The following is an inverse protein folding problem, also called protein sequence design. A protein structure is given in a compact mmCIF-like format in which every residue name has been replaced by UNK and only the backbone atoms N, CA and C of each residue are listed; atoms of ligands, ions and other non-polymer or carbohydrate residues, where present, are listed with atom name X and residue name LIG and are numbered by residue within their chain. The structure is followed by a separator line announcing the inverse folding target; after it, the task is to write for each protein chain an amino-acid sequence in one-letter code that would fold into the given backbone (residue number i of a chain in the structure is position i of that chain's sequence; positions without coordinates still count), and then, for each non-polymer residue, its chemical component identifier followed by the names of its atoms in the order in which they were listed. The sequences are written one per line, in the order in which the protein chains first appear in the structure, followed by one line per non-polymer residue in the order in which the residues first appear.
data_IF_998519190903
#
_entry.id   IF_998519190903
#
_cell.length_a   1.000
_cell.length_b   1.000
_cell.length_c   1.000
_cell.angle_alpha   90.00
_cell.angle_beta   90.00
_cell.angle_gamma   90.00
#
_symmetry.space_group_name_H-M   'P 1'
#
loop_
_entity.id
_entity.type
_entity.pdbx_description
1 polymer ?
#
# COMPACT_ATOMS: atom_id res chain seq x y z
N UNK A 1 76.23 -17.68 37.06
CA UNK A 1 75.46 -16.40 37.21
C UNK A 1 73.94 -16.76 36.76
N UNK A 2 73.35 -16.74 38.09
CA UNK A 2 72.07 -16.66 38.43
C UNK A 2 71.35 -15.37 37.98
N UNK A 3 70.19 -15.68 36.85
CA UNK A 3 69.27 -14.68 36.02
C UNK A 3 68.41 -14.00 37.25
N UNK A 4 68.16 -13.26 37.62
CA UNK A 4 67.52 -12.24 38.57
C UNK A 4 66.17 -12.56 38.23
N UNK A 5 65.20 -13.22 39.45
CA UNK A 5 64.14 -13.31 38.50
C UNK A 5 63.01 -12.23 38.90
N UNK A 6 63.87 -11.55 39.37
CA UNK A 6 62.47 -10.24 39.21
C UNK A 6 62.45 -9.85 37.66
N UNK A 7 63.68 -9.76 36.78
CA UNK A 7 63.29 -9.15 35.87
C UNK A 7 62.81 -10.21 34.35
N UNK A 8 62.80 -11.68 35.04
CA UNK A 8 61.93 -12.74 34.55
C UNK A 8 60.31 -12.51 34.73
N UNK A 9 60.04 -11.92 35.69
CA UNK A 9 58.61 -11.61 36.13
C UNK A 9 58.35 -10.12 35.23
N UNK A 10 59.20 -9.08 35.30
CA UNK A 10 58.84 -8.10 34.47
C UNK A 10 58.40 -7.75 32.95
N UNK A 11 59.53 -9.07 32.35
CA UNK A 11 59.69 -9.21 31.01
C UNK A 11 58.26 -10.04 30.43
N UNK A 12 58.07 -10.97 31.64
CA UNK A 12 56.62 -11.76 31.51
C UNK A 12 55.70 -11.20 31.40
N UNK A 13 55.21 -9.99 31.97
CA UNK A 13 53.69 -8.98 32.28
C UNK A 13 53.87 -8.38 31.41
N UNK A 14 55.00 -7.46 30.53
CA UNK A 14 55.31 -6.97 29.59
C UNK A 14 54.92 -7.77 28.75
N UNK A 15 54.92 -8.85 28.29
CA UNK A 15 54.81 -9.47 26.33
C UNK A 15 53.55 -9.93 26.60
N UNK A 16 52.79 -10.03 27.84
CA UNK A 16 51.57 -10.99 28.20
C UNK A 16 50.65 -9.37 28.11
N UNK A 17 51.14 -8.61 28.49
CA UNK A 17 49.99 -7.07 27.98
C UNK A 17 50.20 -7.26 26.20
N UNK A 18 51.52 -6.96 25.52
CA UNK A 18 51.41 -6.55 24.50
C UNK A 18 50.73 -7.65 23.17
N UNK A 19 50.63 -8.93 23.49
CA UNK A 19 49.63 -9.81 23.68
C UNK A 19 48.17 -9.91 23.66
N UNK A 20 47.62 -9.82 24.83
CA UNK A 20 46.72 -9.16 25.24
C UNK A 20 46.05 -7.53 24.65
N UNK A 21 46.40 -6.56 23.95
CA UNK A 21 46.83 -5.81 23.32
C UNK A 21 46.41 -5.87 21.76
N UNK A 22 47.28 -6.92 21.30
CA UNK A 22 47.01 -7.25 20.28
C UNK A 22 45.92 -8.01 19.73
N UNK A 23 45.38 -8.89 20.61
CA UNK A 23 44.21 -9.85 20.86
C UNK A 23 42.91 -9.11 20.45
N UNK A 24 42.84 -7.92 21.65
CA UNK A 24 42.03 -6.66 21.58
C UNK A 24 41.83 -6.06 19.90
N UNK A 25 43.16 -5.81 19.61
CA UNK A 25 42.85 -4.50 18.21
C UNK A 25 42.90 -5.59 16.93
N UNK A 26 43.14 -7.17 16.84
CA UNK A 26 42.54 -7.97 15.94
C UNK A 26 40.97 -8.41 16.08
N UNK A 27 40.86 -8.77 17.28
CA UNK A 27 39.17 -8.61 17.36
C UNK A 27 38.36 -7.64 17.36
N UNK A 28 39.03 -6.43 17.38
CA UNK A 28 38.16 -4.99 16.68
C UNK A 28 38.21 -5.13 15.41
N UNK A 29 39.27 -5.26 15.06
CA UNK A 29 39.19 -5.25 13.12
C UNK A 29 38.50 -6.50 12.92
N UNK A 30 37.97 -7.85 13.01
CA UNK A 30 37.42 -8.55 12.71
C UNK A 30 35.88 -8.04 13.23
N UNK A 31 35.56 -7.55 14.02
CA UNK A 31 34.19 -7.17 14.27
C UNK A 31 33.73 -5.99 13.29
N UNK A 32 34.64 -4.92 12.82
CA UNK A 32 34.74 -4.10 11.99
C UNK A 32 34.53 -4.44 10.81
N UNK A 33 35.04 -5.83 10.43
CA UNK A 33 35.12 -6.24 8.97
C UNK A 33 33.78 -6.82 8.90
N UNK A 34 33.14 -7.72 9.96
CA UNK A 34 32.18 -8.48 10.00
C UNK A 34 30.82 -7.09 9.64
N UNK A 35 30.76 -5.78 10.25
CA UNK A 35 30.04 -5.50 10.19
C UNK A 35 30.14 -4.60 8.75
N UNK A 36 31.27 -3.90 8.09
CA UNK A 36 31.42 -4.00 6.97
C UNK A 36 30.55 -4.91 5.95
N UNK A 37 31.05 -6.14 6.06
CA UNK A 37 30.33 -6.94 5.35
C UNK A 37 28.55 -6.97 5.27
N UNK A 38 28.18 -7.21 6.78
CA UNK A 38 26.88 -6.64 7.07
C UNK A 38 26.42 -5.71 6.28
N UNK A 39 26.62 -4.39 6.30
CA UNK A 39 26.47 -2.88 5.59
C UNK A 39 26.56 -3.21 4.01
N UNK A 40 27.44 -3.95 3.39
CA UNK A 40 27.60 -4.23 2.21
C UNK A 40 26.46 -5.00 1.69
N UNK A 41 26.55 -5.99 2.42
CA UNK A 41 24.92 -7.01 1.78
C UNK A 41 24.16 -6.83 1.97
N UNK A 42 23.40 -5.64 3.03
CA UNK A 42 22.14 -5.19 3.49
C UNK A 42 22.19 -4.04 1.84
N UNK A 43 23.40 -3.47 1.77
CA UNK A 43 23.23 -2.06 0.48
C UNK A 43 22.98 -2.69 -0.73
N UNK A 44 23.38 -4.06 -1.19
CA UNK A 44 23.64 -4.84 -2.51
C UNK A 44 21.75 -5.41 -2.17
N UNK A 45 21.28 -5.91 -1.19
CA UNK A 45 20.26 -6.22 -1.32
C UNK A 45 19.01 -5.31 -1.38
N UNK A 46 19.27 -3.78 -1.63
CA UNK A 46 18.92 -2.73 -1.46
C UNK A 46 18.92 -2.47 -2.91
N UNK A 47 19.46 -2.04 -4.04
CA UNK A 47 20.08 -2.10 -4.97
C UNK A 47 18.95 -2.40 -6.06
N UNK A 48 18.48 -3.72 -5.65
CA UNK A 48 17.22 -4.41 -6.43
C UNK A 48 16.35 -4.13 -6.16
N UNK A 49 15.63 -3.40 -5.22
CA UNK A 49 14.74 -2.54 -5.08
C UNK A 49 13.77 -2.04 -5.40
N UNK A 50 12.84 -1.54 -5.77
CA UNK A 50 12.43 -0.01 -5.94
C UNK A 50 10.55 -0.23 -5.23
N UNK A 51 10.61 0.89 -5.02
CA UNK A 51 8.98 1.19 -4.39
C UNK A 51 8.18 1.79 -5.08
N UNK A 52 7.13 1.60 -5.29
CA UNK A 52 5.69 2.69 -5.53
C UNK A 52 5.52 3.19 -4.21
N UNK A 53 5.77 3.78 -3.90
CA UNK A 53 4.51 4.91 -2.88
C UNK A 53 3.40 5.51 -3.45
N UNK A 54 2.19 5.38 -3.37
CA UNK A 54 0.73 5.82 -3.45
C UNK A 54 0.49 6.82 -2.59
N UNK A 55 0.77 7.90 -2.91
CA UNK A 55 0.24 8.95 -2.12
C UNK A 55 -1.06 9.73 -2.05
N UNK A 56 -2.08 9.62 -1.10
CA UNK A 56 -3.40 10.05 -1.20
C UNK A 56 -3.53 10.82 -0.14
N UNK A 57 -4.17 12.14 0.16
CA UNK A 57 -5.01 12.84 0.77
C UNK A 57 -6.74 12.40 0.60
N UNK A 58 -7.12 12.51 1.30
CA UNK A 58 -8.79 12.44 1.80
C UNK A 58 -9.41 13.78 2.18
N UNK A 59 -10.13 14.13 1.43
CA UNK A 59 -10.93 15.42 1.88
C UNK A 59 -11.71 14.80 2.94
N UNK A 60 -11.17 15.21 4.00
CA UNK A 60 -11.89 15.09 5.58
C UNK A 60 -13.58 15.95 5.41
N UNK A 61 -13.24 16.92 5.01
CA UNK A 61 -14.73 17.71 4.46
C UNK A 61 -15.86 17.36 4.40
N UNK A 62 -15.70 16.42 3.16
CA UNK A 62 -17.06 15.86 2.30
C UNK A 62 -16.78 14.75 2.75
N UNK A 63 -16.30 13.91 3.49
CA UNK A 63 -16.34 12.99 3.84
C UNK A 63 -17.17 13.16 5.33
N UNK A 64 -16.82 13.81 6.38
CA UNK A 64 -18.08 14.69 7.33
C UNK A 64 -19.38 14.81 6.99
N UNK A 65 -19.55 15.12 5.25
CA UNK A 65 -21.08 15.53 5.10
C UNK A 65 -21.78 14.64 4.37
N UNK A 66 -20.79 13.78 4.05
CA UNK A 66 -21.40 11.81 3.70
C UNK A 66 -22.31 12.08 4.93
N UNK A 67 -24.16 10.96 4.40
CA UNK A 67 -24.56 10.49 4.90
C UNK A 67 -24.19 9.63 6.91
N UNK A 68 -23.29 9.08 6.35
CA UNK A 68 -22.53 8.02 7.15
C UNK A 68 -21.40 8.72 7.80
N UNK A 69 -20.79 9.81 7.80
CA UNK A 69 -19.30 9.95 7.84
C UNK A 69 -18.10 9.06 8.28
N UNK A 70 -18.59 7.97 7.67
CA UNK A 70 -17.44 7.56 7.43
C UNK A 70 -16.23 7.28 6.43
N UNK A 71 -15.11 7.01 6.68
CA UNK A 71 -13.97 7.15 5.42
C UNK A 71 -14.38 6.10 4.33
N UNK A 72 -14.04 6.16 3.05
CA UNK A 72 -13.64 5.81 1.96
C UNK A 72 -13.68 4.37 2.13
N UNK A 73 -14.50 3.87 1.73
CA UNK A 73 -13.97 2.04 0.20
C UNK A 73 -13.02 2.67 -0.83
N UNK A 74 -12.02 1.62 -0.87
CA UNK A 74 -11.15 1.55 -1.86
C UNK A 74 -10.24 0.37 -2.20
N UNK A 75 -9.57 0.56 -3.12
CA UNK A 75 -8.70 -0.71 -3.21
C UNK A 75 -7.61 -0.03 -4.52
N UNK A 76 -6.31 -0.18 -4.41
CA UNK A 76 -5.17 -0.19 -5.05
C UNK A 76 -4.86 -1.11 -5.38
N UNK A 77 -4.70 -1.53 -6.90
CA UNK A 77 -3.68 -2.70 -7.52
C UNK A 77 -2.93 -2.45 -8.56
N UNK A 78 -2.00 -3.15 -9.10
CA UNK A 78 -1.25 -3.16 -10.68
C UNK A 78 -1.61 -4.33 -11.36
N UNK A 79 -1.30 -3.61 -12.49
CA UNK A 79 -1.75 -4.45 -14.05
C UNK A 79 -0.45 -4.19 -14.65
N UNK A 80 -0.02 -5.37 -15.23
CA UNK A 80 1.20 -5.10 -16.25
C UNK A 80 0.69 -5.50 -17.62
N UNK A 81 1.13 -3.91 -18.07
CA UNK A 81 0.39 -3.97 -19.00
C UNK A 81 1.04 -4.98 -20.36
N UNK A 82 1.87 -5.63 -20.63
CA UNK A 82 2.17 -6.97 -21.26
C UNK A 82 1.19 -7.73 -21.06
N UNK A 83 1.30 -8.79 -19.80
CA UNK A 83 0.86 -9.86 -19.40
C UNK A 83 -0.63 -9.96 -18.73
N UNK A 84 -1.25 -8.55 -18.76
CA UNK A 84 -2.64 -7.74 -18.33
C UNK A 84 -2.31 -8.97 -16.98
N UNK A 85 -1.49 -9.31 -15.96
CA UNK A 85 -1.82 -9.58 -14.60
C UNK A 85 -1.65 -8.90 -13.63
N UNK A 86 -2.81 -9.10 -12.95
CA UNK A 86 -3.18 -8.10 -12.19
C UNK A 86 -2.94 -8.69 -10.54
N UNK A 87 -2.50 -7.61 -9.65
CA UNK A 87 -1.61 -7.82 -8.24
C UNK A 87 -2.44 -6.93 -7.61
N UNK A 88 -3.27 -7.41 -6.58
CA UNK A 88 -3.85 -6.21 -5.65
C UNK A 88 -2.66 -5.99 -4.49
N UNK A 89 -2.60 -4.54 -4.16
CA UNK A 89 -1.56 -3.77 -3.57
C UNK A 89 -2.28 -3.54 -2.03
N UNK A 90 -3.46 -3.15 -2.19
CA UNK A 90 -4.12 -2.61 -1.05
C UNK A 90 -5.63 -2.65 -1.12
N UNK A 91 -6.40 -3.27 -0.44
CA UNK A 91 -8.00 -2.95 -0.16
C UNK A 91 -8.08 -3.03 1.44
N UNK A 92 -9.71 -1.75 1.52
CA UNK A 92 -10.00 -2.09 2.84
C UNK A 92 -10.64 -3.00 3.51
N UNK A 93 -10.33 -3.18 4.76
CA UNK A 93 -10.60 -4.00 5.40
C UNK A 93 -12.12 -4.82 5.09
N UNK A 94 -13.02 -3.82 5.62
CA UNK A 94 -14.22 -4.01 5.12
C UNK A 94 -14.73 -4.72 3.86
N UNK A 95 -14.22 -4.13 2.60
CA UNK A 95 -14.23 -4.62 1.14
C UNK A 95 -13.54 -6.38 1.48
N UNK A 96 -12.10 -6.30 1.98
CA UNK A 96 -11.58 -7.50 1.76
C UNK A 96 -12.16 -8.60 2.22
N UNK A 97 -12.75 -8.76 3.57
CA UNK A 97 -13.63 -9.37 4.47
C UNK A 97 -15.18 -9.72 4.27
N UNK A 98 -15.23 -8.46 3.69
CA UNK A 98 -17.18 -8.47 3.31
C UNK A 98 -17.86 -8.19 4.54
N UNK A 99 -17.48 -7.96 5.25
CA UNK A 99 -18.03 -7.05 6.80
C UNK A 99 -18.97 -5.69 6.58
N UNK A 100 -20.03 -6.01 6.47
CA UNK A 100 -20.70 -4.95 6.60
C UNK A 100 -21.99 -4.97 7.15
N UNK A 101 -21.81 -3.60 8.25
CA UNK A 101 -22.67 -3.48 9.04
C UNK A 101 -24.33 -3.34 8.90
N UNK A 102 -25.22 -4.86 9.04
CA UNK A 102 -26.87 -4.99 8.87
C UNK A 102 -26.80 -5.24 7.08
N UNK A 103 -26.23 -5.79 6.34
CA UNK A 103 -25.74 -6.34 5.33
C UNK A 103 -25.01 -7.44 4.92
N UNK A 104 -25.33 -8.24 4.42
CA UNK A 104 -24.63 -9.83 3.59
C UNK A 104 -23.90 -9.02 2.90
N UNK A 105 -24.04 -8.59 2.20
CA UNK A 105 -22.99 -7.65 1.00
C UNK A 105 -23.57 -6.68 0.40
N UNK A 106 -22.25 -5.81 -0.09
CA UNK A 106 -22.96 -4.43 -0.66
C UNK A 106 -21.65 -4.51 -1.88
N UNK A 107 -22.25 -5.33 -3.05
CA UNK A 107 -21.18 -5.70 -4.15
C UNK A 107 -21.35 -3.92 -4.86
N UNK A 108 -21.89 -2.70 -4.55
CA UNK A 108 -22.03 -1.55 -5.00
C UNK A 108 -20.38 -0.97 -4.52
N UNK A 109 -19.76 -1.22 -3.33
CA UNK A 109 -19.16 -0.65 -2.24
C UNK A 109 -17.20 -0.50 -3.29
N UNK A 110 -16.84 -1.59 -4.15
CA UNK A 110 -15.83 -1.63 -4.92
C UNK A 110 -16.26 -2.53 -6.25
N UNK A 111 -16.88 -1.98 -7.05
CA UNK A 111 -17.71 -3.34 -7.86
C UNK A 111 -16.96 -3.82 -9.14
N UNK A 112 -15.63 -3.27 -9.28
CA UNK A 112 -14.78 -3.48 -10.42
C UNK A 112 -13.91 -4.12 -9.64
N UNK A 113 -13.28 -3.97 -8.95
CA UNK A 113 -12.51 -4.50 -8.17
C UNK A 113 -12.89 -6.31 -7.19
N UNK A 114 -14.14 -5.92 -7.10
CA UNK A 114 -14.70 -7.38 -6.96
C UNK A 114 -15.04 -8.41 -7.96
N UNK A 115 -14.93 -7.87 -9.47
CA UNK A 115 -15.41 -8.42 -10.41
C UNK A 115 -13.75 -9.02 -10.87
N UNK A 116 -12.92 -7.97 -10.23
CA UNK A 116 -11.61 -8.69 -11.02
C UNK A 116 -10.77 -9.76 -9.89
N UNK A 117 -11.23 -9.62 -8.76
CA UNK A 117 -10.24 -10.32 -7.24
C UNK A 117 -11.10 -11.24 -6.57
N UNK A 118 -12.23 -11.19 -6.78
CA UNK A 118 -13.12 -11.86 -5.81
C UNK A 118 -14.67 -12.97 -6.19
N UNK A 119 -14.51 -13.05 -7.95
CA UNK A 119 -15.87 -13.66 -8.30
C UNK A 119 -14.97 -14.85 -8.63
N UNK A 120 -15.35 -16.08 -7.47
CA UNK A 120 -15.36 -17.47 -8.42
C UNK A 120 -16.88 -17.54 -8.73
N UNK A 121 -17.73 -17.94 -9.89
CA UNK A 121 -18.49 -17.95 -10.40
C UNK A 121 -20.09 -18.74 -9.35
N UNK A 122 -19.30 -18.92 -8.29
CA UNK A 122 -20.65 -19.59 -7.20
C UNK A 122 -20.95 -19.09 -6.08
N UNK A 123 -20.94 -17.81 -5.79
CA UNK A 123 -21.23 -16.75 -4.59
C UNK A 123 -20.79 -16.92 -3.19
N UNK A 124 -19.72 -18.34 -3.21
CA UNK A 124 -18.89 -18.13 -1.88
C UNK A 124 -17.38 -17.57 -2.01
N UNK A 125 -17.02 -16.54 -0.90
CA UNK A 125 -15.72 -16.17 -0.83
C UNK A 125 -14.56 -16.75 -0.69
N UNK A 126 -14.08 -16.72 -1.89
CA UNK A 126 -13.00 -17.48 -1.88
C UNK A 126 -11.67 -17.16 -1.19
N UNK A 127 -11.75 -17.09 0.33
CA UNK A 127 -10.77 -17.07 1.30
C UNK A 127 -9.23 -17.30 1.06
N UNK A 128 -9.09 -18.28 0.10
CA UNK A 128 -8.09 -18.77 -0.19
C UNK A 128 -6.92 -18.14 -1.62
N UNK A 129 -7.86 -17.49 -2.56
CA UNK A 129 -6.83 -16.54 -3.54
C UNK A 129 -6.65 -15.03 -3.48
N UNK A 130 -6.70 -14.96 -2.06
CA UNK A 130 -5.59 -13.74 -1.96
C UNK A 130 -4.52 -13.75 -2.19
N UNK A 131 -3.87 -13.45 -3.09
CA UNK A 131 -2.55 -13.45 -3.23
C UNK A 131 -1.79 -12.92 -1.76
N UNK A 132 -0.61 -13.37 -1.30
CA UNK A 132 0.12 -13.43 -0.29
C UNK A 132 0.73 -12.03 -0.10
N UNK A 133 0.10 -10.68 -1.30
CA UNK A 133 0.61 -9.34 -1.36
C UNK A 133 -0.55 -8.72 -0.56
N UNK A 134 -1.61 -9.07 -0.37
CA UNK A 134 -2.70 -8.07 0.05
C UNK A 134 -2.81 -7.61 1.09
N UNK A 135 -2.49 -6.37 1.39
CA UNK A 135 -2.30 -5.54 2.46
C UNK A 135 -3.73 -4.99 2.62
N UNK A 136 -4.73 -6.17 3.30
CA UNK A 136 -5.62 -5.62 3.83
C UNK A 136 -5.21 -4.84 4.98
N UNK A 137 -6.02 -3.85 5.38
CA UNK A 137 -5.65 -2.71 6.36
C UNK A 137 -7.33 -2.17 6.55
N UNK A 138 -7.13 -1.11 8.09
CA UNK A 138 -8.28 -0.28 7.91
C UNK A 138 -7.91 0.82 7.37
N UNK A 139 -9.14 1.13 6.76
CA UNK A 139 -9.00 2.42 6.12
C UNK A 139 -7.88 3.71 7.00
N UNK A 140 -7.04 4.18 6.01
CA UNK A 140 -6.40 5.47 7.16
C UNK A 140 -6.99 6.91 7.50
N UNK A 141 -6.73 6.94 8.80
CA UNK A 141 -7.73 8.06 8.99
C UNK A 141 -7.27 9.46 9.11
N UNK A 142 -5.80 9.39 8.52
CA UNK A 142 -5.04 10.66 8.47
C UNK A 142 -5.43 11.24 7.26
N UNK A 143 -5.23 12.48 6.87
CA UNK A 143 -5.42 13.15 5.72
C UNK A 143 -4.97 12.70 4.51
N UNK A 144 -3.33 12.71 5.06
CA UNK A 144 -2.65 12.04 4.00
C UNK A 144 -2.15 10.69 4.40
N UNK A 145 -2.17 9.52 3.66
CA UNK A 145 -1.95 8.72 3.59
C UNK A 145 -0.65 7.71 2.67
N UNK A 146 0.23 7.06 2.51
CA UNK A 146 0.57 6.65 1.60
C UNK A 146 0.39 4.89 1.62
N UNK A 147 0.78 4.40 0.54
CA UNK A 147 0.80 2.39 0.15
C UNK A 147 2.03 2.48 -0.80
N UNK A 148 2.54 1.15 -0.03
CA UNK A 148 4.13 1.07 -0.85
C UNK A 148 3.86 -0.57 -1.55
N UNK A 149 3.97 -0.47 -2.53
CA UNK A 149 4.34 -1.76 -3.56
C UNK A 149 5.77 -1.70 -3.95
N UNK A 150 6.22 -3.09 -3.69
CA UNK A 150 7.53 -3.11 -4.01
C UNK A 150 7.74 -3.86 -6.06
N UNK A 151 8.29 -3.61 -6.91
CA UNK A 151 8.35 -3.93 -7.75
C UNK A 151 9.67 -3.58 -8.34
N UNK A 152 10.02 -4.62 -9.48
CA UNK A 152 10.94 -4.97 -10.29
C UNK A 152 11.87 -3.00 -10.91
N UNK A 153 12.99 -2.67 -10.18
CA UNK A 153 13.57 -1.32 -11.37
C UNK A 153 13.73 -1.27 -12.72
N UNK A 154 12.81 -0.06 -13.04
CA UNK A 154 12.70 -0.48 -14.35
C UNK A 154 11.16 -0.53 -14.61
N UNK A 155 10.71 -1.52 -14.21
CA UNK A 155 9.32 -2.20 -15.06
C UNK A 155 8.33 -1.22 -15.23
N UNK A 156 6.98 -1.34 -15.67
CA UNK A 156 6.53 -0.70 -16.34
C UNK A 156 4.66 -1.25 -15.88
N UNK A 157 4.08 -0.30 -14.91
CA UNK A 157 2.81 -0.84 -14.55
C UNK A 157 1.27 0.12 -15.06
N UNK A 158 1.02 -0.22 -15.12
CA UNK A 158 -0.83 0.44 -14.34
C UNK A 158 -1.28 0.47 -13.42
N UNK A 159 -0.60 1.52 -12.98
CA UNK A 159 -1.47 1.55 -11.07
C UNK A 159 -2.89 1.97 -11.31
N UNK A 160 -3.87 1.31 -10.86
CA UNK A 160 -5.46 1.64 -10.44
C UNK A 160 -5.78 1.78 -9.28
N UNK A 161 -6.66 2.33 -8.78
CA UNK A 161 -7.41 3.10 -7.72
C UNK A 161 -8.69 3.07 -7.90
N UNK A 162 -10.05 2.22 -7.44
CA UNK A 162 -11.36 2.16 -6.71
C UNK A 162 -11.48 2.90 -5.68
N UNK A 163 -12.50 3.89 -5.55
CA UNK A 163 -12.52 4.70 -4.28
C UNK A 163 -14.30 4.84 -4.21
N UNK A 164 -14.83 4.47 -3.39
CA UNK A 164 -16.23 5.00 -3.02
C UNK A 164 -16.27 5.61 -1.47
N UNK A 165 -16.99 6.76 -1.58
CA UNK A 165 -17.38 7.01 -0.34
C UNK A 165 -19.57 6.91 -0.45
N UNK A 166 -19.59 5.70 0.58
CA UNK A 166 -21.01 5.44 1.41
C UNK A 166 -21.82 6.23 1.32
N UNK A 167 -22.94 6.69 1.19
CA UNK A 167 -24.00 7.69 1.14
C UNK A 167 -23.79 8.72 0.70
N UNK A 168 -22.85 9.03 0.10
CA UNK A 168 -22.49 10.49 -0.87
C UNK A 168 -23.77 10.59 -1.81
N UNK A 169 -24.91 10.92 -1.15
CA UNK A 169 -25.91 11.32 -2.19
C UNK A 169 -26.23 13.04 -2.37
N UNK A 170 -26.66 13.09 -3.71
CA UNK A 170 -26.99 14.15 -4.50
C UNK A 170 -27.97 14.30 -5.23
N UNK A 171 -28.96 15.06 -5.73
CA UNK A 171 -29.64 15.41 -6.89
C UNK A 171 -29.63 14.47 -7.96
N UNK A 172 -28.70 14.07 -8.07
CA UNK A 172 -28.51 13.21 -9.63
C UNK A 172 -28.75 11.71 -8.80
N UNK A 173 -27.78 11.51 -7.67
CA UNK A 173 -27.96 10.42 -6.49
C UNK A 173 -28.68 10.29 -5.64
N UNK A 174 -29.89 10.65 -5.67
CA UNK A 174 -31.06 10.53 -4.28
C UNK A 174 -30.45 9.08 -3.56
N UNK A 175 -30.77 9.05 -2.21
CA UNK A 175 -30.97 8.25 -1.47
C UNK A 175 -32.30 7.45 -1.78
N UNK A 176 -33.44 8.29 -1.84
CA UNK A 176 -35.20 7.82 -2.56
C UNK A 176 -35.50 8.29 -3.80
N UNK A 177 -35.87 7.94 -4.61
CA UNK A 177 -37.03 8.35 -5.61
C UNK A 177 -37.93 8.33 -5.56
N UNK A 178 -38.71 9.18 -5.04
CA UNK A 178 -40.30 9.00 -4.71
C UNK A 178 -41.12 9.24 -6.14
N UNK A 179 -40.65 9.21 -6.97
CA UNK A 179 -41.70 9.21 -8.46
C UNK A 179 -41.55 7.61 -8.72
N UNK A 180 -40.19 7.46 -8.89
CA UNK A 180 -40.22 5.75 -9.08
C UNK A 180 -40.26 5.09 -7.88
N UNK A 181 -41.01 5.07 -6.48
CA UNK A 181 -40.54 4.24 -5.45
C UNK A 181 -39.67 3.52 -5.36
N UNK A 182 -38.11 4.11 -5.79
CA UNK A 182 -36.94 3.42 -5.00
C UNK A 182 -36.25 3.83 -4.55
N UNK A 183 -35.57 3.13 -3.64
CA UNK A 183 -35.17 3.17 -2.41
C UNK A 183 -33.21 2.93 -3.06
N UNK A 184 -32.06 3.68 -2.96
CA UNK A 184 -30.89 3.49 -3.01
C UNK A 184 -31.01 1.79 -1.88
N UNK A 185 -31.28 0.95 -2.21
CA UNK A 185 -30.68 -0.97 -1.12
C UNK A 185 -28.92 -0.16 -0.31
N UNK A 186 -28.39 -0.54 -1.33
CA UNK A 186 -27.21 -0.55 -0.23
C UNK A 186 -26.68 0.96 0.04
N UNK A 187 -27.10 2.66 -0.01
CA UNK A 187 -26.89 3.49 0.79
C UNK A 187 -25.18 3.70 0.07
N UNK A 188 -25.55 3.73 -1.34
CA UNK A 188 -24.21 3.85 -1.92
C UNK A 188 -24.12 5.63 -2.59
N UNK A 189 -24.98 5.63 -2.80
CA UNK A 189 -24.56 7.42 -3.23
C UNK A 189 -24.32 7.54 -4.44
N UNK A 190 -22.97 8.44 -5.19
CA UNK A 190 -22.47 8.46 -5.88
C UNK A 190 -22.08 6.91 -5.87
N UNK A 191 -21.75 6.85 -7.77
CA UNK A 191 -20.96 5.66 -7.85
C UNK A 191 -19.60 5.60 -7.75
N UNK A 192 -18.48 4.47 -7.23
CA UNK A 192 -17.41 4.21 -7.11
C UNK A 192 -16.70 5.14 -8.16
N UNK A 193 -15.42 5.48 -8.05
CA UNK A 193 -14.66 5.81 -9.29
C UNK A 193 -13.53 5.16 -9.29
N UNK A 194 -12.77 5.42 -10.70
CA UNK A 194 -12.09 4.42 -11.18
C UNK A 194 -10.78 5.55 -11.66
N UNK A 195 -9.45 5.48 -10.90
CA UNK A 195 -8.28 6.30 -11.25
C UNK A 195 -7.08 5.49 -12.09
N UNK A 196 -6.44 5.80 -12.77
CA UNK A 196 -5.28 5.26 -13.40
C UNK A 196 -4.33 6.15 -13.43
N UNK A 197 -2.92 5.08 -13.55
CA UNK A 197 -1.56 6.18 -14.32
C UNK A 197 -0.66 4.99 -14.43
N UNK A 198 0.06 5.32 -15.88
CA UNK A 198 1.01 4.69 -15.98
C UNK A 198 2.52 4.89 -15.31
N UNK A 199 2.91 4.06 -14.61
CA UNK A 199 4.06 4.23 -13.93
C UNK A 199 5.32 3.23 -14.88
N UNK A 200 6.15 3.96 -14.58
CA UNK A 200 7.26 3.98 -14.79
C UNK A 200 8.41 3.66 -13.95
N UNK A 201 8.72 2.33 -13.01
CA UNK A 201 9.51 2.34 -11.62
C UNK A 201 11.01 2.45 -11.69
N UNK A 202 11.43 3.71 -12.42
CA UNK A 202 12.28 4.54 -12.44
C UNK A 202 12.53 5.54 -11.29
N UNK A 203 13.41 5.50 -10.27
CA UNK A 203 13.52 6.65 -9.04
C UNK A 203 13.65 7.70 -8.99
N UNK A 204 12.76 8.65 -8.10
CA UNK A 204 12.37 9.78 -8.42
C UNK A 204 11.91 10.36 -9.25
N UNK A 205 11.21 9.92 -10.11
CA UNK A 205 9.66 9.78 -11.15
C UNK A 205 8.47 9.96 -10.45
N UNK A 206 7.64 10.87 -10.62
CA UNK A 206 6.79 11.08 -10.02
C UNK A 206 5.25 11.13 -10.94
N UNK A 207 4.36 10.47 -10.94
CA UNK A 207 3.27 10.39 -11.81
C UNK A 207 1.64 10.51 -10.66
N UNK A 208 0.99 11.10 -11.55
CA UNK A 208 0.02 11.82 -11.57
C UNK A 208 -1.23 10.93 -11.91
N UNK A 209 -2.49 10.82 -11.16
CA UNK A 209 -3.39 9.84 -11.44
C UNK A 209 -4.41 10.43 -12.59
N UNK A 210 -5.41 9.85 -13.25
CA UNK A 210 -6.18 10.54 -14.09
C UNK A 210 -7.52 9.98 -13.99
N UNK A 211 -8.42 10.42 -13.81
CA UNK A 211 -10.15 10.15 -14.02
C UNK A 211 -10.41 8.58 -14.95
N UNK A 212 -10.19 7.31 -14.49
CA UNK A 212 -10.75 6.52 -15.63
C UNK A 212 -12.36 6.58 -16.22
N UNK A 213 -13.09 6.61 -15.01
CA UNK A 213 -14.61 6.35 -15.18
C UNK A 213 -15.55 6.36 -14.00
N UNK A 214 -16.65 6.12 -14.01
CA UNK A 214 -17.47 5.39 -12.81
C UNK A 214 -17.45 3.81 -12.66
N UNK A 215 -17.24 2.82 -12.08
CA UNK A 215 -17.92 1.54 -11.87
C UNK A 215 -19.12 1.70 -11.27
N UNK A 216 -20.04 0.81 -11.88
CA UNK A 216 -21.67 0.77 -11.74
C UNK A 216 -21.27 -1.48 -11.68
N UNK A 217 -21.97 -1.31 -10.60
CA UNK A 217 -22.67 -2.91 -10.40
C UNK A 217 -24.06 -3.11 -10.40
N UNK A 218 -24.43 -3.58 -11.33
CA UNK A 218 -26.10 -4.07 -11.85
C UNK A 218 -26.46 -5.45 -11.93
N UNK A 219 -27.79 -5.77 -11.47
CA UNK A 219 -27.74 -7.28 -11.70
C UNK A 219 -26.44 -7.75 -11.64
N UNK A 220 -25.67 -8.46 -10.51
CA UNK A 220 -24.40 -9.53 -10.83
C UNK A 220 -23.64 -9.00 -11.98
N UNK A 221 -24.13 -7.97 -12.94
CA UNK A 221 -22.40 -7.55 -13.74
C UNK A 221 -21.98 -5.71 -12.97
N UNK A 222 -20.23 -6.44 -13.42
CA UNK A 222 -20.01 -4.55 -13.14
C UNK A 222 -19.93 -4.39 -14.88
N UNK A 223 -20.18 -2.86 -14.75
CA UNK A 223 -19.58 -1.46 -15.85
C UNK A 223 -19.02 -0.37 -15.45
N UNK A 224 -18.14 -0.35 -16.30
CA UNK A 224 -17.21 1.06 -16.18
C UNK A 224 -18.02 1.96 -17.34
N UNK A 225 -18.05 2.82 -17.02
CA UNK A 225 -18.87 4.00 -17.81
C UNK A 225 -17.90 5.47 -17.58
N UNK A 226 -18.10 6.61 -18.28
CA UNK A 226 -17.30 7.72 -18.62
C UNK A 226 -18.70 8.47 -17.29
N UNK A 227 -17.39 9.24 -16.78
CA UNK A 227 -18.12 9.82 -15.69
C UNK A 227 -19.05 10.95 -16.01
N UNK A 228 -20.19 10.78 -15.63
CA UNK A 228 -21.42 12.07 -15.69
C UNK A 228 -21.29 13.20 -15.21
N UNK A 229 -21.73 14.90 -15.59
CA UNK A 229 -22.12 15.41 -14.98
C UNK A 229 -22.82 15.42 -13.32
N UNK A 230 -23.28 14.23 -13.18
CA UNK A 230 -24.10 14.34 -11.85
C UNK A 230 -22.99 14.02 -10.85
N UNK A 231 -21.82 13.75 -11.28
CA UNK A 231 -20.87 12.94 -10.01
C UNK A 231 -20.12 14.62 -9.64
N UNK A 232 -20.70 14.73 -8.08
CA UNK A 232 -19.96 16.26 -7.74
C UNK A 232 -18.85 15.94 -6.92
N UNK A 233 -19.33 15.73 -5.46
CA UNK A 233 -18.16 15.43 -4.36
C UNK A 233 -17.09 14.26 -4.31
N UNK A 234 -18.05 12.90 -4.84
CA UNK A 234 -17.20 11.93 -5.03
C UNK A 234 -15.89 11.75 -5.83
N UNK A 235 -15.74 13.21 -7.03
CA UNK A 235 -14.14 13.48 -7.60
C UNK A 235 -13.24 13.88 -6.88
N UNK A 236 -13.67 14.71 -5.47
CA UNK A 236 -13.06 15.22 -4.76
C UNK A 236 -13.09 14.80 -3.14
N UNK A 237 -13.34 12.92 -2.86
CA UNK A 237 -13.00 12.62 -1.71
C UNK A 237 -11.66 12.25 -1.57
N UNK A 238 -10.80 11.54 -2.80
CA UNK A 238 -9.41 12.02 -3.00
C UNK A 238 -9.10 12.73 -3.84
N UNK A 239 -8.26 13.81 -3.02
CA UNK A 239 -8.53 15.32 -3.99
C UNK A 239 -7.06 15.62 -4.28
N UNK A 240 -6.09 14.78 -3.91
CA UNK A 240 -4.91 14.67 -4.11
C UNK A 240 -4.40 12.98 -4.49
N UNK A 241 -3.82 12.86 -5.05
CA UNK A 241 -3.22 11.08 -5.71
C UNK A 241 -2.05 11.42 -6.47
N UNK A 242 -0.87 10.48 -6.07
CA UNK A 242 0.22 11.01 -7.13
C UNK A 242 1.29 9.46 -6.57
N UNK A 243 1.87 9.00 -7.67
CA UNK A 243 3.02 7.74 -7.63
C UNK A 243 4.21 8.45 -7.23
N UNK A 244 4.84 8.07 -6.13
CA UNK A 244 6.42 8.62 -6.41
C UNK A 244 7.21 7.04 -6.30
N UNK A 245 8.22 7.41 -7.24
CA UNK A 245 8.89 5.78 -7.46
C UNK A 245 10.11 6.02 -6.18
N UNK A 246 10.46 5.34 -5.44
CA UNK A 246 11.64 5.62 -4.03
C UNK A 246 12.33 4.40 -3.89
N UNK A 247 13.33 4.35 -3.26
CA UNK A 247 14.42 3.22 -2.81
C UNK A 247 14.15 2.97 -1.91
N UNK A 248 13.75 1.51 -1.10
CA UNK A 248 13.52 1.22 0.04
C UNK A 248 14.81 1.51 1.06
N UNK A 249 14.18 2.29 2.44
CA UNK A 249 15.73 2.42 2.80
C UNK A 249 16.50 1.21 3.66
N UNK A 250 17.88 0.89 3.89
CA UNK A 250 18.71 0.06 4.20
C UNK A 250 17.46 -0.52 5.64
N UNK A 251 17.24 -1.79 5.87
CA UNK A 251 16.67 -2.35 7.50
C UNK A 251 17.01 -1.56 8.48
N UNK A 252 18.37 -1.27 8.90
CA UNK A 252 19.08 -0.82 9.64
C UNK A 252 18.26 0.58 9.96
N UNK A 253 18.17 1.86 8.92
CA UNK A 253 17.73 3.09 8.88
C UNK A 253 15.98 3.18 9.26
N UNK A 254 14.96 2.00 8.78
CA UNK A 254 14.00 1.97 8.87
C UNK A 254 12.93 1.78 10.37
N UNK A 255 13.07 2.91 11.32
CA UNK A 255 12.53 2.96 12.63
C UNK A 255 11.21 2.30 12.85
N UNK A 256 10.45 2.87 12.06
CA UNK A 256 8.66 2.61 11.99
C UNK A 256 8.20 1.33 11.22
N UNK A 257 9.06 -0.13 12.20
CA UNK A 257 8.54 -1.31 12.11
C UNK A 257 9.43 -2.01 13.61
N UNK A 258 8.42 -1.09 14.59
CA UNK A 258 8.69 -1.70 16.23
C UNK A 258 7.53 -2.06 16.47
#
# INVERSE_FOLDING_TARGET
MYENPEKILIAGNQKSNIRMKKKLLWGGISIAGLVIIVLGWEFINTLGRTQLQINIHQNKELIYLSTFAEPPQFAIWLEDPETHRLMTVFVTHRVAVGDWEGKANVPVALPRWFELFKVNKHGEADAEKVPPLVVTGATPKDDYFSVRAEVKPGSKWICWVEMNLAGDFNDAFPQEDIQNFKVDEFSNGQPALLYWAEVKAEEGRVFDFELAGKSIWDNGKTRVESVSEGITTAQSVFDEMNIEVIQPKPKLIDRNRM
#
